data_IF_706652052147
#
_entry.id   IF_706652052147
#
_cell.length_a   1.000
_cell.length_b   1.000
_cell.length_c   1.000
_cell.angle_alpha   90.00
_cell.angle_beta   90.00
_cell.angle_gamma   90.00
#
_symmetry.space_group_name_H-M   'P 1'
#
loop_
_entity.id
_entity.type
_entity.pdbx_description
1 polymer ?
#
# COMPACT_ATOMS: atom_id res chain seq x y z
N UNK A 1 23.15 -3.68 -9.31
CA UNK A 1 24.03 -4.32 -10.55
C UNK A 1 25.08 -3.31 -11.29
N UNK A 2 26.16 -2.85 -11.76
CA UNK A 2 26.71 -2.24 -12.28
C UNK A 2 27.44 -2.73 -13.37
N UNK A 3 27.29 -2.80 -14.97
CA UNK A 3 28.44 -3.28 -15.69
C UNK A 3 29.55 -1.85 -16.34
N UNK A 4 30.26 -2.15 -16.11
CA UNK A 4 31.65 -1.85 -16.20
C UNK A 4 31.93 -1.96 -18.00
N UNK A 5 31.89 -0.79 -18.63
CA UNK A 5 32.37 -1.11 -20.17
C UNK A 5 33.78 -1.05 -20.14
N UNK A 6 34.82 -1.24 -21.46
CA UNK A 6 35.92 -1.66 -21.37
C UNK A 6 36.69 -0.17 -21.26
N UNK A 7 36.27 1.01 -21.07
CA UNK A 7 37.18 2.02 -21.02
C UNK A 7 36.56 3.00 -19.29
N UNK A 8 36.49 1.87 -18.82
CA UNK A 8 35.78 2.50 -17.32
C UNK A 8 34.73 3.55 -17.21
N UNK A 9 34.05 3.57 -18.06
CA UNK A 9 33.59 4.64 -18.18
C UNK A 9 31.78 4.10 -17.21
N UNK A 10 31.11 4.74 -15.91
CA UNK A 10 30.17 4.56 -15.24
C UNK A 10 28.98 5.14 -16.15
N UNK A 11 28.35 4.90 -16.75
CA UNK A 11 26.91 5.41 -17.24
C UNK A 11 25.68 4.68 -15.89
N UNK A 12 25.31 6.25 -15.66
CA UNK A 12 24.11 5.93 -14.73
C UNK A 12 23.06 5.24 -15.49
N UNK A 13 22.85 3.84 -14.62
CA UNK A 13 21.04 3.53 -15.09
C UNK A 13 20.21 4.18 -14.12
N UNK A 14 19.63 4.90 -14.60
CA UNK A 14 17.99 5.30 -14.48
C UNK A 14 17.83 5.94 -13.63
N UNK A 15 16.30 6.76 -13.43
CA UNK A 15 16.42 8.09 -12.36
C UNK A 15 16.67 6.88 -11.01
N UNK A 16 17.50 7.89 -10.27
CA UNK A 16 17.74 7.52 -8.43
C UNK A 16 16.13 7.96 -7.94
N UNK A 17 15.33 6.93 -7.64
CA UNK A 17 14.57 6.59 -6.87
C UNK A 17 14.55 7.32 -5.19
N UNK A 18 15.81 6.81 -4.86
CA UNK A 18 16.29 7.05 -3.13
C UNK A 18 17.68 7.60 -3.27
N UNK A 19 18.10 8.74 -2.69
CA UNK A 19 19.74 9.13 -2.68
C UNK A 19 19.54 8.93 -0.78
N UNK A 20 20.23 7.98 -0.44
CA UNK A 20 21.00 7.40 0.84
C UNK A 20 22.11 8.55 0.91
N UNK A 21 22.39 9.09 1.71
CA UNK A 21 24.03 9.69 2.62
C UNK A 21 24.32 9.34 3.51
N UNK A 22 25.34 8.85 3.96
CA UNK A 22 25.48 8.34 5.30
C UNK A 22 26.61 9.57 5.81
N UNK A 23 26.14 9.48 6.87
CA UNK A 23 27.04 10.81 8.09
C UNK A 23 27.09 9.53 9.28
N UNK A 24 28.86 9.93 9.55
CA UNK A 24 29.08 9.04 10.57
C UNK A 24 29.03 10.16 11.80
N UNK A 25 27.67 9.02 12.29
CA UNK A 25 27.06 9.91 13.81
C UNK A 25 25.42 9.00 14.30
N UNK A 26 25.16 8.58 14.07
CA UNK A 26 23.43 7.90 14.57
C UNK A 26 22.42 8.16 13.71
N UNK A 27 21.98 7.35 13.18
CA UNK A 27 20.56 7.21 12.70
C UNK A 27 19.97 5.42 13.01
N UNK A 28 19.19 5.28 13.90
CA UNK A 28 18.13 4.66 14.12
C UNK A 28 17.23 4.68 12.80
N UNK A 29 17.28 4.04 11.95
CA UNK A 29 16.23 4.09 10.68
C UNK A 29 15.08 3.60 11.27
N UNK A 30 14.19 4.45 11.34
CA UNK A 30 12.77 4.57 11.05
C UNK A 30 12.15 3.74 9.61
N UNK A 31 12.63 2.45 9.65
CA UNK A 31 12.51 1.88 8.40
C UNK A 31 11.56 1.53 7.90
N UNK A 32 10.31 2.25 8.51
CA UNK A 32 8.83 2.34 8.18
C UNK A 32 8.46 3.10 7.04
N UNK A 33 7.40 2.70 6.52
CA UNK A 33 6.69 3.81 5.37
C UNK A 33 6.26 5.06 5.97
N UNK A 34 6.57 6.21 5.61
CA UNK A 34 5.91 7.53 6.03
C UNK A 34 4.53 6.96 6.64
N UNK A 35 3.45 7.47 6.96
CA UNK A 35 1.96 7.36 7.24
C UNK A 35 1.80 7.98 6.02
N UNK A 36 0.41 7.58 5.71
CA UNK A 36 -0.23 7.97 4.09
C UNK A 36 0.72 7.89 2.97
N UNK A 37 2.09 8.06 2.53
CA UNK A 37 3.21 7.56 2.19
C UNK A 37 2.59 6.54 0.95
N UNK A 38 2.98 7.17 -0.73
CA UNK A 38 2.66 6.07 -1.39
C UNK A 38 3.32 4.96 -1.05
N UNK A 39 3.17 4.09 -1.62
CA UNK A 39 3.80 3.12 -1.78
C UNK A 39 3.25 1.79 -3.08
N UNK A 40 4.60 1.73 -3.78
CA UNK A 40 3.95 0.59 -5.13
C UNK A 40 3.56 -0.54 -4.51
N UNK A 41 2.36 -1.27 -5.34
CA UNK A 41 1.54 -2.33 -4.76
C UNK A 41 1.67 -2.84 -5.96
N UNK A 42 1.63 -4.45 -5.91
CA UNK A 42 1.89 -5.22 -7.28
C UNK A 42 1.15 -6.38 -6.77
N UNK A 43 0.02 -6.95 -7.60
CA UNK A 43 -0.58 -7.96 -7.52
C UNK A 43 -0.29 -8.98 -8.80
N UNK A 44 -0.34 -10.36 -8.97
CA UNK A 44 -0.13 -11.18 -9.73
C UNK A 44 -0.94 -12.30 -10.37
N UNK A 45 -1.81 -12.65 -11.02
CA UNK A 45 -2.99 -13.64 -11.60
C UNK A 45 -2.15 -14.49 -12.76
N UNK A 46 -1.59 -15.57 -12.97
CA UNK A 46 -1.08 -15.93 -14.36
C UNK A 46 -0.28 -15.89 -15.21
N UNK A 47 -0.43 -15.01 -16.04
CA UNK A 47 0.19 -14.00 -17.06
C UNK A 47 0.32 -12.97 -17.09
N UNK A 48 -0.34 -12.45 -16.25
CA UNK A 48 -0.54 -11.29 -16.15
C UNK A 48 -0.43 -10.30 -14.72
N UNK A 49 0.23 -9.27 -14.31
CA UNK A 49 0.34 -8.30 -13.16
C UNK A 49 -0.09 -7.06 -13.39
N UNK A 50 -0.49 -6.66 -11.91
CA UNK A 50 -1.18 -5.25 -11.54
C UNK A 50 0.02 -4.83 -11.16
N UNK A 51 -0.02 -2.98 -11.15
CA UNK A 51 0.43 -2.10 -10.28
C UNK A 51 -0.08 -1.38 -10.36
N UNK A 52 -0.14 -0.52 -8.89
CA UNK A 52 -0.55 0.70 -8.76
C UNK A 52 0.72 1.70 -7.81
N UNK A 53 1.21 2.83 -7.95
CA UNK A 53 2.38 3.33 -7.28
C UNK A 53 1.22 4.28 -6.20
N UNK A 54 0.09 4.55 -6.44
CA UNK A 54 -0.75 5.20 -5.28
C UNK A 54 -1.02 6.66 -5.30
N UNK A 55 -0.48 7.07 -6.28
CA UNK A 55 -0.74 8.61 -6.66
C UNK A 55 -1.42 9.05 -7.66
N UNK A 56 -2.49 8.07 -7.71
CA UNK A 56 -3.86 8.07 -9.08
C UNK A 56 -5.11 7.31 -8.57
N UNK A 57 -6.27 6.96 -8.89
CA UNK A 57 -6.95 5.63 -8.78
C UNK A 57 -6.90 5.35 -9.82
N UNK A 58 -6.06 4.74 -10.34
CA UNK A 58 -5.35 4.00 -11.59
C UNK A 58 -4.29 2.52 -11.24
N UNK A 59 -4.65 1.83 -12.12
CA UNK A 59 -4.09 0.06 -12.03
C UNK A 59 -3.54 -0.24 -13.74
N UNK A 60 -1.86 -0.48 -13.27
CA UNK A 60 -1.95 -0.57 -14.68
C UNK A 60 -1.53 -2.72 -15.16
N UNK A 61 -2.44 -2.64 -15.95
CA UNK A 61 -2.19 -4.32 -16.42
C UNK A 61 -0.73 -4.44 -17.27
N UNK A 62 0.03 -5.15 -16.72
CA UNK A 62 1.09 -6.00 -17.72
C UNK A 62 1.22 -7.01 -18.10
N UNK A 63 1.90 -7.89 -19.27
CA UNK A 63 2.11 -9.09 -19.00
C UNK A 63 3.09 -9.91 -18.35
N UNK A 64 3.07 -11.13 -18.73
CA UNK A 64 4.83 -11.59 -17.72
C UNK A 64 5.65 -11.53 -18.66
N UNK A 65 6.31 -10.58 -19.43
CA UNK A 65 7.58 -10.01 -20.39
C UNK A 65 7.48 -8.27 -19.53
N UNK A 66 6.36 -7.87 -18.92
CA UNK A 66 6.05 -6.84 -18.49
C UNK A 66 5.69 -5.64 -19.60
N UNK A 67 5.21 -6.00 -20.50
CA UNK A 67 4.25 -5.30 -21.29
C UNK A 67 3.31 -4.32 -21.10
N UNK A 68 2.52 -3.13 -21.31
CA UNK A 68 1.65 -2.86 -20.72
C UNK A 68 0.39 -3.09 -21.89
N UNK A 69 -0.73 -3.59 -21.22
CA UNK A 69 -1.81 -4.40 -21.76
C UNK A 69 -2.90 -3.60 -21.33
N UNK A 70 -2.93 -2.75 -20.70
CA UNK A 70 -4.36 -2.15 -20.06
C UNK A 70 -3.94 -1.15 -18.88
N UNK A 71 -5.01 0.17 -18.49
CA UNK A 71 -5.12 1.07 -17.61
C UNK A 71 -6.48 0.91 -17.35
N UNK A 72 -7.25 0.53 -15.93
CA UNK A 72 -8.25 1.29 -15.25
C UNK A 72 -7.89 1.50 -14.39
N UNK A 73 -9.30 1.98 -13.50
CA UNK A 73 -9.53 2.57 -12.25
C UNK A 73 -10.88 2.77 -12.12
N UNK A 74 -10.65 3.84 -10.63
CA UNK A 74 -12.40 4.33 -10.48
C UNK A 74 -12.30 5.94 -10.49
N UNK A 75 -13.34 6.23 -10.24
CA UNK A 75 -13.81 7.86 -10.57
C UNK A 75 -13.65 8.69 -8.90
N UNK A 76 -12.59 8.34 -8.20
CA UNK A 76 -12.45 8.76 -6.74
C UNK A 76 -11.67 9.84 -6.31
N UNK A 77 -12.08 10.73 -5.73
CA UNK A 77 -11.36 11.93 -5.13
C UNK A 77 -10.05 11.66 -4.27
N UNK A 78 -9.49 12.18 -4.41
CA UNK A 78 -8.34 11.63 -2.95
C UNK A 78 -8.36 12.41 -1.85
N UNK A 79 -8.45 11.86 -1.08
CA UNK A 79 -9.00 12.07 0.53
C UNK A 79 -7.71 13.41 0.99
N UNK A 80 -8.30 14.70 1.46
CA UNK A 80 -7.43 15.09 2.36
C UNK A 80 -6.73 14.66 3.56
N UNK A 81 -5.38 14.79 3.79
CA UNK A 81 -4.29 14.26 4.97
C UNK A 81 -4.80 15.40 6.16
N UNK A 82 -5.78 15.51 6.88
CA UNK A 82 -5.93 16.74 7.80
C UNK A 82 -5.15 16.38 8.99
N UNK A 83 -5.58 17.51 9.79
CA UNK A 83 -4.57 17.44 11.10
C UNK A 83 -5.29 16.55 12.44
N UNK A 84 -6.13 15.75 12.30
CA UNK A 84 -6.29 14.53 13.00
C UNK A 84 -5.96 13.44 12.51
N UNK A 85 -5.70 12.87 11.40
CA UNK A 85 -5.20 12.12 10.80
C UNK A 85 -3.85 11.73 11.00
N UNK A 86 -3.37 13.07 11.27
CA UNK A 86 -1.75 13.20 11.60
C UNK A 86 -1.49 13.21 12.71
N UNK A 87 -2.29 13.88 14.07
CA UNK A 87 -2.36 13.68 15.12
C UNK A 87 -2.23 12.03 15.83
N UNK A 88 -3.47 11.90 15.18
CA UNK A 88 -4.11 10.53 15.72
C UNK A 88 -2.72 9.06 15.20
N UNK A 89 -2.45 9.47 13.92
CA UNK A 89 -0.93 8.30 13.40
C UNK A 89 0.14 8.53 13.92
N UNK A 90 0.60 10.08 14.91
CA UNK A 90 1.64 10.00 15.57
C UNK A 90 1.15 9.22 16.98
N UNK A 91 0.10 9.25 17.27
CA UNK A 91 -0.35 9.26 18.83
C UNK A 91 -0.26 7.26 18.71
N UNK A 92 -0.65 6.34 17.24
CA UNK A 92 -0.48 5.26 17.16
C UNK A 92 1.06 4.84 17.14
N UNK A 93 1.65 5.80 16.53
CA UNK A 93 3.04 5.23 16.04
C UNK A 93 3.86 5.45 17.49
N UNK A 94 3.41 6.72 18.61
CA UNK A 94 3.91 6.54 19.50
C UNK A 94 3.61 5.99 20.60
N UNK A 95 2.44 4.73 20.77
CA UNK A 95 1.91 4.01 21.50
C UNK A 95 2.28 2.23 20.84
N UNK A 96 2.86 2.00 20.16
CA UNK A 96 3.50 1.06 19.34
C UNK A 96 4.81 0.95 19.75
N UNK A 97 5.84 1.86 20.22
CA UNK A 97 7.38 1.51 20.42
C UNK A 97 7.27 1.64 21.42
N UNK A 98 8.51 1.20 22.35
CA UNK A 98 9.21 0.90 23.63
C UNK A 98 9.40 2.39 24.38
N UNK A 99 8.95 2.38 25.67
CA UNK A 99 9.60 3.72 26.54
C UNK A 99 10.98 4.08 25.99
N UNK A 100 12.11 3.23 25.75
CA UNK A 100 13.21 3.87 25.79
C UNK A 100 14.11 4.60 24.89
N UNK A 101 13.25 4.40 23.20
CA UNK A 101 13.05 4.67 22.10
C UNK A 101 12.18 5.94 21.94
N UNK A 102 10.97 6.65 22.68
CA UNK A 102 9.91 7.56 22.99
C UNK A 102 10.53 8.93 22.81
N UNK A 103 11.57 8.99 23.03
CA UNK A 103 12.45 10.22 23.06
C UNK A 103 12.57 10.91 21.28
N UNK A 104 13.48 9.94 21.09
CA UNK A 104 13.92 10.06 19.72
C UNK A 104 12.68 10.31 18.39
N UNK A 105 12.19 9.22 19.13
CA UNK A 105 10.83 8.71 17.98
C UNK A 105 9.57 10.17 18.15
N UNK A 106 9.85 11.11 19.10
CA UNK A 106 8.66 12.58 19.30
C UNK A 106 9.48 13.33 18.73
N UNK A 107 11.20 13.23 18.18
CA UNK A 107 11.92 14.30 17.55
C UNK A 107 11.22 14.49 15.88
N UNK A 108 11.64 12.77 16.22
CA UNK A 108 11.64 12.33 14.41
C UNK A 108 10.10 12.92 13.88
N UNK A 109 8.92 12.60 14.66
CA UNK A 109 7.62 12.63 14.26
C UNK A 109 7.22 14.22 14.17
N UNK A 110 7.79 15.17 15.05
CA UNK A 110 7.72 16.49 14.88
C UNK A 110 8.26 16.96 13.32
N UNK A 111 9.42 16.21 13.13
CA UNK A 111 10.25 17.04 11.88
C UNK A 111 9.43 15.94 10.59
N UNK A 112 8.70 15.18 10.92
CA UNK A 112 8.39 14.18 9.91
C UNK A 112 7.15 14.80 8.55
N UNK A 113 7.22 15.22 7.45
CA UNK A 113 6.97 15.40 6.61
C UNK A 113 5.72 14.60 6.31
N UNK A 114 4.40 15.25 6.45
CA UNK A 114 3.09 14.35 5.86
C UNK A 114 2.86 14.56 4.41
N UNK A 115 2.15 13.84 3.56
CA UNK A 115 1.37 14.38 1.97
C UNK A 115 0.39 15.36 2.17
N UNK A 116 -0.15 15.60 1.44
CA UNK A 116 -1.50 16.78 1.31
C UNK A 116 -2.57 15.82 1.13
N UNK A 117 -2.65 14.22 0.70
CA UNK A 117 -3.36 13.44 0.36
C UNK A 117 -2.90 12.51 0.92
N UNK A 118 -3.95 11.81 0.74
CA UNK A 118 -4.02 10.03 1.24
C UNK A 118 -4.16 9.47 -0.27
N UNK A 119 -2.98 8.50 -0.21
CA UNK A 119 -2.46 7.51 -0.98
C UNK A 119 -3.95 7.28 -2.24
N UNK A 120 -4.00 7.15 -3.77
CA UNK A 120 -5.22 6.68 -4.06
C UNK A 120 -5.82 5.18 -3.42
N UNK A 121 -4.67 4.59 -4.00
CA UNK A 121 -4.64 2.46 -3.66
C UNK A 121 -3.62 2.45 -2.50
N UNK A 122 -3.71 1.50 -1.74
CA UNK A 122 -2.70 1.19 -0.65
C UNK A 122 -2.82 -0.19 -0.35
N UNK A 123 -3.34 -0.89 -1.34
CA UNK A 123 -3.30 -2.04 -1.37
C UNK A 123 -3.47 -2.95 -2.94
N UNK A 124 -3.23 -3.84 -3.36
CA UNK A 124 -4.12 -4.28 -4.06
C UNK A 124 -3.73 -6.47 -4.38
N UNK A 125 -4.80 -6.84 -4.65
CA UNK A 125 -4.94 -8.03 -4.48
C UNK A 125 -5.58 -8.91 -6.01
N UNK A 126 -5.62 -10.12 -6.28
CA UNK A 126 -6.33 -10.45 -7.22
C UNK A 126 -6.36 -11.99 -7.31
N UNK A 127 -7.59 -11.82 -8.41
CA UNK A 127 -7.56 -13.96 -7.82
C UNK A 127 -6.99 -14.46 -9.20
N UNK A 128 -6.89 -15.76 -9.10
CA UNK A 128 -7.11 -16.56 -10.65
C UNK A 128 -7.94 -16.57 -11.68
N UNK A 129 -8.86 -15.35 -11.52
CA UNK A 129 -9.68 -15.26 -12.47
C UNK A 129 -9.67 -13.93 -12.85
N UNK A 130 -9.05 -13.01 -12.48
CA UNK A 130 -8.08 -12.13 -12.76
C UNK A 130 -9.30 -10.95 -11.89
N UNK A 131 -9.73 -11.19 -11.37
CA UNK A 131 -10.42 -10.62 -10.59
C UNK A 131 -9.30 -9.13 -10.17
N UNK A 132 -9.89 -8.18 -9.38
CA UNK A 132 -9.04 -7.07 -8.90
C UNK A 132 -9.34 -6.31 -8.03
N UNK A 133 -8.82 -6.73 -7.31
CA UNK A 133 -9.38 -5.84 -5.71
C UNK A 133 -8.70 -4.44 -5.34
N UNK A 134 -8.79 -3.22 -5.67
CA UNK A 134 -7.62 -2.08 -5.34
C UNK A 134 -8.62 -1.39 -3.60
N UNK A 135 -7.51 -1.45 -2.46
CA UNK A 135 -7.99 -0.67 -1.71
C UNK A 135 -7.67 0.60 -1.26
N UNK A 136 -9.17 1.35 -1.34
CA UNK A 136 -8.54 2.67 -1.35
C UNK A 136 -8.08 3.71 -0.03
N UNK A 137 -7.21 4.35 -0.77
CA UNK A 137 -6.35 5.24 0.74
C UNK A 137 -7.04 5.55 1.70
N UNK A 138 -7.41 5.01 3.08
CA UNK A 138 -7.93 5.77 3.95
C UNK A 138 -6.90 5.57 5.62
N UNK A 139 -7.31 6.26 6.53
CA UNK A 139 -6.40 5.79 7.90
C UNK A 139 -6.88 4.87 7.85
N UNK A 140 -5.74 3.94 8.86
CA UNK A 140 -5.57 2.77 9.65
C UNK A 140 -6.98 2.36 10.28
N UNK A 141 -7.17 3.19 11.02
CA UNK A 141 -8.16 3.03 11.99
C UNK A 141 -10.07 3.18 11.65
N UNK A 142 -10.17 3.72 10.44
CA UNK A 142 -11.47 3.57 9.20
C UNK A 142 -11.68 2.06 9.00
N UNK A 143 -13.31 2.11 8.48
CA UNK A 143 -13.44 0.87 7.49
C UNK A 143 -12.53 0.84 6.44
N UNK A 144 -11.89 -0.29 5.92
CA UNK A 144 -11.13 -0.25 4.38
C UNK A 144 -12.36 -0.47 3.44
N UNK A 145 -12.42 0.20 2.22
CA UNK A 145 -13.08 0.24 1.57
C UNK A 145 -11.93 -0.02 -0.01
N UNK A 146 -12.51 -1.37 -0.56
CA UNK A 146 -11.83 -1.83 -1.90
C UNK A 146 -13.06 -1.81 -3.25
N UNK A 147 -12.25 -0.85 -4.09
CA UNK A 147 -12.72 -1.16 -5.47
C UNK A 147 -12.63 -2.33 -5.68
N UNK A 148 -13.43 -2.84 -6.76
CA UNK A 148 -13.39 -4.48 -7.19
C UNK A 148 -13.94 -4.27 -9.22
N UNK A 149 -12.70 -4.89 -9.57
CA UNK A 149 -12.34 -5.05 -10.95
C UNK A 149 -12.90 -6.48 -11.81
N UNK A 150 -13.51 -6.47 -13.15
CA UNK A 150 -13.18 -7.62 -13.84
C UNK A 150 -12.20 -7.73 -14.39
N UNK A 151 -11.49 -9.06 -14.69
CA UNK A 151 -10.36 -8.97 -15.26
C UNK A 151 -9.82 -8.09 -17.12
N UNK A 152 -10.94 -7.60 -17.81
CA UNK A 152 -10.70 -6.05 -18.45
C UNK A 152 -10.60 -5.23 -17.88
N UNK A 153 -10.69 -4.67 -16.43
CA UNK A 153 -10.88 -3.45 -15.62
C UNK A 153 -11.86 -2.97 -15.70
N UNK A 154 -12.97 -3.32 -15.74
CA UNK A 154 -14.61 -3.01 -15.63
C UNK A 154 -14.73 -2.60 -14.21
N UNK A 155 -15.49 -2.17 -13.57
CA UNK A 155 -15.36 -1.56 -12.30
C UNK A 155 -16.87 -2.68 -12.12
N UNK A 156 -16.78 -3.49 -10.94
CA UNK A 156 -17.84 -4.70 -10.20
C UNK A 156 -18.47 -3.53 -9.09
N UNK A 157 -17.78 -2.94 -8.26
CA UNK A 157 -18.55 -2.52 -7.24
C UNK A 157 -17.58 -2.24 -6.61
N UNK A 158 -18.22 -2.05 -5.16
CA UNK A 158 -17.05 -1.65 -3.94
C UNK A 158 -17.47 -2.56 -2.56
N UNK A 159 -16.20 -2.94 -1.78
CA UNK A 159 -16.90 -3.85 -0.54
C UNK A 159 -15.88 -2.96 0.40
N UNK A 160 -16.85 -3.05 1.58
CA UNK A 160 -16.16 -1.61 2.76
C UNK A 160 -15.87 -2.58 4.13
N UNK A 161 -14.83 -2.99 4.07
CA UNK A 161 -14.60 -4.06 5.71
C UNK A 161 -14.64 -3.16 6.78
N UNK A 162 -14.81 -3.51 8.09
CA UNK A 162 -14.16 -2.77 9.22
C UNK A 162 -12.68 -2.60 9.84
N UNK A 163 -12.40 -1.64 10.08
CA UNK A 163 -10.89 -1.52 10.35
C UNK A 163 -10.04 -2.58 10.69
N UNK A 164 -10.46 -3.42 11.51
CA UNK A 164 -10.05 -4.69 12.46
C UNK A 164 -9.52 -6.13 11.66
N UNK A 165 -10.43 -5.69 10.21
CA UNK A 165 -10.31 -6.74 9.10
C UNK A 165 -8.97 -6.46 8.56
N UNK A 166 -8.01 -7.09 8.13
CA UNK A 166 -6.72 -7.22 6.93
C UNK A 166 -7.66 -8.19 6.06
N UNK A 167 -7.27 -8.10 4.69
CA UNK A 167 -7.37 -9.28 3.72
C UNK A 167 -5.72 -9.60 3.67
N UNK A 168 -6.22 -10.77 3.26
CA UNK A 168 -4.53 -11.58 2.68
C UNK A 168 -4.68 -11.82 1.62
N UNK A 169 -5.89 -12.73 1.42
CA UNK A 169 -5.62 -13.38 -0.29
C UNK A 169 -7.79 -13.39 -1.00
N UNK A 170 -7.83 -13.58 -1.92
CA UNK A 170 -8.75 -13.87 -2.57
C UNK A 170 -9.26 -14.90 -3.47
N UNK A 171 -10.01 -15.23 -3.62
CA UNK A 171 -10.36 -16.37 -4.58
C UNK A 171 -11.85 -15.62 -5.34
N UNK A 172 -11.99 -16.55 -6.59
CA UNK A 172 -13.70 -16.66 -7.15
C UNK A 172 -14.86 -16.70 -5.92
N UNK A 173 -14.78 -17.12 -4.92
CA UNK A 173 -15.53 -17.76 -3.85
C UNK A 173 -15.23 -17.26 -2.40
N UNK A 174 -14.28 -16.55 -2.20
CA UNK A 174 -13.59 -17.02 -0.77
C UNK A 174 -12.98 -15.59 -0.29
N UNK A 175 -12.57 -15.67 0.75
CA UNK A 175 -11.95 -14.41 0.81
C UNK A 175 -11.26 -14.55 1.98
N UNK A 176 -9.78 -15.21 2.30
CA UNK A 176 -8.92 -15.35 3.52
C UNK A 176 -8.38 -13.87 4.49
N UNK A 177 -8.91 -13.55 5.73
CA UNK A 177 -8.65 -12.44 6.34
C UNK A 177 -8.67 -12.75 7.98
N UNK A 178 -7.63 -11.52 8.55
CA UNK A 178 -7.24 -11.74 9.57
C UNK A 178 -8.00 -10.70 10.24
N UNK A 179 -8.37 -10.96 11.65
CA UNK A 179 -9.86 -10.03 12.44
C UNK A 179 -8.36 -9.53 13.77
N UNK A 180 -8.24 -8.43 13.73
CA UNK A 180 -7.62 -8.05 15.16
C UNK A 180 -8.20 -7.18 15.66
N UNK A 181 -9.45 -7.85 16.65
CA UNK A 181 -10.07 -7.02 17.16
C UNK A 181 -9.46 -6.60 18.30
N UNK A 182 -9.73 -5.46 18.63
CA UNK A 182 -8.80 -4.60 19.94
C UNK A 182 -9.04 -5.33 21.57
N UNK A 183 -7.96 -5.87 21.76
CA UNK A 183 -8.38 -6.30 22.83
C UNK A 183 -8.49 -7.97 22.85
N UNK A 184 -8.78 -8.16 21.75
CA UNK A 184 -9.05 -9.78 21.49
C UNK A 184 -7.59 -10.77 21.04
N UNK A 185 -8.27 -11.95 20.70
CA UNK A 185 -7.00 -12.50 20.25
C UNK A 185 -7.11 -12.36 18.48
N UNK A 186 -6.12 -12.35 18.11
CA UNK A 186 -6.11 -12.47 16.53
C UNK A 186 -6.73 -13.72 15.91
N UNK A 187 -7.43 -13.21 14.93
CA UNK A 187 -8.18 -15.09 14.40
C UNK A 187 -7.64 -14.94 12.83
N UNK A 188 -7.69 -15.85 12.32
CA UNK A 188 -7.93 -16.03 10.74
C UNK A 188 -9.12 -16.77 10.66
N UNK A 189 -9.82 -16.00 9.64
CA UNK A 189 -10.95 -16.18 8.64
C UNK A 189 -10.77 -16.54 7.02
N UNK A 190 -11.52 -17.43 7.10
CA UNK A 190 -12.17 -17.59 5.42
C UNK A 190 -13.58 -17.56 5.23
N UNK A 191 -14.14 -16.41 4.50
CA UNK A 191 -15.49 -16.14 4.33
C UNK A 191 -15.53 -16.42 2.75
N UNK A 192 -16.73 -17.16 2.83
CA UNK A 192 -17.61 -17.73 1.27
C UNK A 192 -17.98 -15.92 0.79
N UNK A 193 -17.60 -16.16 -0.27
CA UNK A 193 -18.50 -14.45 -0.87
C UNK A 193 -19.51 -15.03 -1.93
N UNK A 194 -20.59 -15.22 -1.23
CA UNK A 194 -22.00 -15.81 -2.26
C UNK A 194 -22.17 -14.44 -3.46
N UNK A 195 -22.34 -15.10 -5.09
CA UNK A 195 -23.00 -13.94 -5.26
C UNK A 195 -24.35 -13.90 -5.35
N UNK A 196 -24.98 -12.72 -5.08
CA UNK A 196 -26.51 -12.65 -5.31
C UNK A 196 -27.18 -12.49 -6.66
#
# INVERSE_FOLDING_TARGET
>A
MYRIDSRGRTAPIGRVLQRVRFSRGEPYLVQGTVPFGRTGRIAVTGTSWYYTDGSAFTIERRDARGALTGRFGAAHARRPVDGDAVRRSRLDMLAAVDSILKGSLVRALAAMPYPDSMPAYTDLLADAAGVVWAEVGAPAWEPHTWDLFAPRGTPLGEVTLPAYVRVLDISHDALLAVHEVPGGATTLQLHRVGRQ
#
